data_IF_000354676962
#
_entry.id   IF_000354676962
#
_cell.length_a   1.000
_cell.length_b   1.000
_cell.length_c   1.000
_cell.angle_alpha   90.00
_cell.angle_beta   90.00
_cell.angle_gamma   90.00
#
_symmetry.space_group_name_H-M   'P 1'
#
loop_
_entity.id
_entity.type
_entity.pdbx_description
1 polymer ?
#
# COMPACT_ATOMS: atom_id res chain seq x y z
N UNK A 1 34.05 -12.17 -6.12
CA UNK A 1 33.15 -12.33 -6.84
C UNK A 1 33.08 -11.67 -8.35
N UNK A 2 32.86 -12.13 -8.86
CA UNK A 2 32.99 -11.73 -10.58
C UNK A 2 32.12 -10.35 -10.38
N UNK A 3 32.50 -9.49 -10.88
CA UNK A 3 31.66 -8.32 -11.67
C UNK A 3 29.75 -8.83 -12.19
N UNK A 4 30.18 -9.63 -13.32
CA UNK A 4 28.85 -10.18 -14.02
C UNK A 4 27.93 -10.68 -12.64
N UNK A 5 28.49 -11.56 -11.30
CA UNK A 5 27.54 -11.92 -10.46
C UNK A 5 26.98 -10.54 -9.80
N UNK A 6 27.56 -10.13 -9.59
CA UNK A 6 26.55 -8.44 -8.72
C UNK A 6 25.77 -8.02 -9.92
N UNK A 7 25.53 -7.85 -11.17
CA UNK A 7 24.31 -7.34 -11.78
C UNK A 7 23.74 -8.39 -12.33
N UNK A 8 23.38 -10.13 -12.12
CA UNK A 8 22.66 -10.96 -11.69
C UNK A 8 21.84 -10.97 -10.65
N UNK A 9 22.98 -10.62 -9.18
CA UNK A 9 21.97 -10.79 -7.72
C UNK A 9 21.06 -9.58 -7.85
N UNK A 10 21.30 -8.23 -8.46
CA UNK A 10 20.80 -7.34 -8.38
C UNK A 10 19.47 -7.33 -8.93
N UNK A 11 19.62 -8.08 -10.45
CA UNK A 11 18.33 -8.02 -11.27
C UNK A 11 17.54 -9.03 -10.79
N UNK A 12 18.01 -10.60 -9.82
CA UNK A 12 17.27 -11.22 -9.20
C UNK A 12 16.31 -10.45 -8.17
N UNK A 13 16.93 -9.70 -7.29
CA UNK A 13 16.74 -8.60 -5.96
C UNK A 13 15.76 -8.02 -6.72
N UNK A 14 15.74 -7.20 -7.66
CA UNK A 14 14.96 -6.18 -8.49
C UNK A 14 13.49 -6.78 -9.21
N UNK A 15 13.85 -8.12 -9.66
CA UNK A 15 12.22 -8.57 -9.92
C UNK A 15 11.84 -9.06 -8.97
N UNK A 16 12.04 -9.59 -7.45
CA UNK A 16 11.70 -10.24 -6.73
C UNK A 16 10.54 -9.29 -5.67
N UNK A 17 11.21 -8.14 -5.69
CA UNK A 17 10.98 -6.76 -5.01
C UNK A 17 9.71 -6.39 -6.28
N UNK A 18 9.76 -6.28 -7.50
CA UNK A 18 8.65 -6.03 -8.40
C UNK A 18 7.17 -6.97 -8.15
N UNK A 19 7.77 -8.15 -8.22
CA UNK A 19 6.74 -9.33 -7.86
C UNK A 19 6.13 -8.57 -6.53
N UNK A 20 6.84 -8.89 -5.76
CA UNK A 20 6.03 -8.87 -4.05
C UNK A 20 5.10 -7.48 -4.19
N UNK A 21 6.03 -6.54 -4.83
CA UNK A 21 5.09 -5.06 -4.89
C UNK A 21 3.52 -4.95 -5.70
N UNK A 22 3.66 -6.09 -6.31
CA UNK A 22 2.53 -6.33 -7.39
C UNK A 22 1.26 -6.86 -6.43
N UNK A 23 1.86 -8.11 -5.79
CA UNK A 23 0.74 -8.52 -5.01
C UNK A 23 0.29 -7.90 -3.61
N UNK A 24 1.03 -7.18 -3.21
CA UNK A 24 0.98 -5.96 -2.14
C UNK A 24 -0.25 -4.92 -2.78
N UNK A 25 -0.29 -4.49 -4.18
CA UNK A 25 -1.09 -3.65 -4.70
C UNK A 25 -2.56 -4.59 -4.96
N UNK A 26 -2.23 -5.71 -5.12
CA UNK A 26 -3.59 -6.59 -5.66
C UNK A 26 -4.17 -7.16 -4.39
N UNK A 27 -3.51 -7.18 -3.54
CA UNK A 27 -4.19 -7.99 -2.33
C UNK A 27 -4.63 -7.04 -0.91
N UNK A 28 -6.08 -8.10 -0.47
CA UNK A 28 -6.59 -6.81 0.32
C UNK A 28 -6.50 -7.23 1.78
N UNK A 29 -5.44 -7.23 1.90
CA UNK A 29 -4.86 -7.47 3.39
C UNK A 29 -3.82 -6.38 3.90
N UNK A 30 -4.47 -4.76 3.73
CA UNK A 30 -3.83 -3.46 4.12
C UNK A 30 -4.02 -3.73 5.45
N UNK A 31 -5.35 -3.99 5.87
CA UNK A 31 -6.11 -3.97 7.28
C UNK A 31 -6.94 -5.07 7.64
N UNK A 32 -6.75 -5.84 8.59
CA UNK A 32 -7.97 -6.68 8.96
C UNK A 32 -8.67 -6.36 10.69
N UNK A 33 -9.45 -6.45 10.56
CA UNK A 33 -10.26 -5.74 11.98
C UNK A 33 -11.81 -6.85 11.89
N UNK A 34 -12.11 -6.59 13.58
CA UNK A 34 -13.64 -7.48 13.57
C UNK A 34 -14.37 -6.25 13.68
N UNK A 35 -15.68 -6.33 13.78
CA UNK A 35 -16.83 -5.81 13.89
C UNK A 35 -17.80 -6.54 15.06
N UNK A 36 -17.82 -5.95 16.48
CA UNK A 36 -19.19 -6.67 17.53
C UNK A 36 -20.10 -6.22 17.42
N UNK A 37 -21.69 -7.14 16.98
CA UNK A 37 -22.51 -6.47 17.64
C UNK A 37 -23.01 -6.91 18.40
N UNK A 38 -23.02 -8.13 18.99
CA UNK A 38 -23.81 -9.02 19.84
C UNK A 38 -22.21 -10.49 20.19
N UNK A 39 -22.55 -10.83 21.38
CA UNK A 39 -22.15 -11.84 21.56
C UNK A 39 -22.14 -12.95 20.61
N UNK A 40 -23.64 -12.97 19.99
CA UNK A 40 -24.03 -13.72 18.50
C UNK A 40 -23.63 -13.73 17.15
N UNK A 41 -22.94 -12.07 17.12
CA UNK A 41 -22.83 -11.60 15.58
C UNK A 41 -21.50 -11.00 15.53
N UNK A 42 -20.65 -11.92 15.08
CA UNK A 42 -19.68 -11.12 14.69
C UNK A 42 -18.76 -11.21 13.39
N UNK A 43 -18.48 -10.26 12.99
CA UNK A 43 -17.92 -9.76 11.61
C UNK A 43 -16.69 -9.40 11.70
N UNK A 44 -15.94 -10.22 10.54
CA UNK A 44 -14.72 -10.24 10.03
C UNK A 44 -14.45 -8.93 9.41
N UNK A 45 -13.22 -8.43 9.17
CA UNK A 45 -12.98 -7.65 7.80
C UNK A 45 -11.90 -7.35 7.53
N UNK A 46 -11.59 -7.90 6.26
CA UNK A 46 -10.19 -7.32 5.54
C UNK A 46 -10.61 -6.56 3.88
N UNK A 47 -9.66 -5.62 4.06
CA UNK A 47 -10.02 -4.68 3.11
C UNK A 47 -8.21 -4.14 2.45
N UNK A 48 -7.89 -3.91 1.07
CA UNK A 48 -6.45 -3.43 0.70
C UNK A 48 -6.83 -1.89 0.48
N UNK A 49 -6.62 -1.85 -0.86
CA UNK A 49 -6.29 -0.36 -1.19
C UNK A 49 -7.41 0.09 -1.96
N UNK A 50 -8.23 -0.82 -2.79
CA UNK A 50 -9.58 -1.09 -3.77
C UNK A 50 -10.57 -1.65 -2.89
N UNK A 51 -10.32 -2.74 -2.75
CA UNK A 51 -11.28 -3.45 -2.45
C UNK A 51 -11.51 -4.32 -1.09
N UNK A 52 -12.25 -5.04 -0.69
CA UNK A 52 -11.89 -5.97 0.75
C UNK A 52 -13.00 -6.50 0.77
N UNK A 53 -12.75 -7.37 1.85
CA UNK A 53 -14.63 -8.61 2.14
C UNK A 53 -14.45 -8.84 3.36
N UNK A 54 -16.13 -8.73 3.58
CA UNK A 54 -16.90 -8.51 5.06
C UNK A 54 -16.92 -10.31 5.24
N UNK A 55 -16.97 -10.98 5.95
CA UNK A 55 -17.34 -12.11 6.33
C UNK A 55 -18.15 -11.57 7.90
N UNK A 56 -19.72 -11.85 7.78
CA UNK A 56 -20.54 -11.89 8.83
C UNK A 56 -20.82 -13.14 9.97
N UNK A 57 -20.54 -13.50 10.49
CA UNK A 57 -20.75 -15.27 11.58
C UNK A 57 -22.23 -14.72 12.18
N UNK A 58 -23.26 -14.76 11.51
CA UNK A 58 -24.57 -15.23 12.29
C UNK A 58 -25.11 -16.81 12.52
N UNK A 59 -25.28 -17.24 13.65
CA UNK A 59 -25.44 -18.00 14.07
C UNK A 59 -24.96 -19.28 13.96
N UNK A 60 -24.93 -20.25 12.52
CA UNK A 60 -24.94 -21.28 12.38
C UNK A 60 -24.59 -21.19 10.85
N UNK A 61 -24.64 -19.56 10.19
CA UNK A 61 -24.58 -19.37 9.22
C UNK A 61 -22.89 -17.61 9.08
N UNK A 62 -22.09 -18.11 7.73
CA UNK A 62 -21.54 -16.98 7.34
C UNK A 62 -21.43 -16.46 6.50
N UNK A 63 -21.94 -15.17 6.24
CA UNK A 63 -22.59 -14.59 4.94
C UNK A 63 -20.72 -13.81 4.61
N UNK A 64 -20.71 -13.73 3.16
CA UNK A 64 -19.52 -12.94 2.93
C UNK A 64 -19.87 -12.23 1.60
N UNK A 65 -19.51 -10.84 1.81
CA UNK A 65 -19.34 -9.50 0.96
C UNK A 65 -18.74 -9.22 0.43
N UNK A 66 -18.78 -8.51 -0.38
CA UNK A 66 -17.16 -7.79 -1.31
C UNK A 66 -17.17 -6.70 -1.13
N UNK A 67 -16.16 -5.78 -0.64
CA UNK A 67 -16.29 -4.18 -0.31
C UNK A 67 -15.56 -3.80 -1.64
N UNK A 68 -15.84 -2.71 -1.90
CA UNK A 68 -14.76 -1.89 -2.94
C UNK A 68 -15.34 0.01 -2.00
N UNK A 69 -14.26 0.20 -2.41
CA UNK A 69 -14.20 1.79 -1.72
C UNK A 69 -14.68 2.95 -2.49
N UNK A 70 -15.53 3.31 -2.12
CA UNK A 70 -15.75 4.78 -2.58
C UNK A 70 -15.45 5.89 -2.02
N UNK A 71 -15.08 6.78 -2.23
CA UNK A 71 -14.33 8.57 -2.50
C UNK A 71 -15.13 9.52 -3.10
N UNK A 72 -15.52 10.24 -1.97
CA UNK A 72 -16.23 12.05 -2.67
C UNK A 72 -15.03 12.85 -2.06
N UNK A 73 -14.36 13.67 -2.69
CA UNK A 73 -13.16 14.37 -2.49
C UNK A 73 -13.75 15.90 -2.11
N UNK A 74 -14.99 16.55 -2.65
CA UNK A 74 -15.98 17.47 -2.05
C UNK A 74 -15.96 17.21 -0.46
N UNK A 75 -16.55 16.29 0.16
CA UNK A 75 -16.86 15.68 1.69
C UNK A 75 -15.56 15.43 2.08
N UNK A 76 -14.15 14.68 1.18
CA UNK A 76 -13.12 14.25 2.10
C UNK A 76 -13.45 13.21 2.82
N UNK A 77 -13.94 12.61 2.00
CA UNK A 77 -14.13 10.85 3.18
C UNK A 77 -14.63 10.13 2.03
N UNK A 78 -14.00 9.15 2.37
CA UNK A 78 -14.05 7.50 2.27
C UNK A 78 -14.91 6.49 2.88
N UNK A 79 -15.05 5.42 2.44
CA UNK A 79 -15.63 4.67 3.15
C UNK A 79 -15.50 2.94 2.45
N UNK A 80 -16.24 1.67 2.62
CA UNK A 80 -15.64 0.68 1.82
C UNK A 80 -17.52 0.41 2.13
N UNK A 81 -17.83 -0.07 0.82
CA UNK A 81 -19.26 -0.31 0.41
C UNK A 81 -19.42 -1.44 -0.34
N UNK A 82 -20.55 -2.28 0.46
CA UNK A 82 -21.08 -3.57 -0.28
C UNK A 82 -21.81 -3.34 -1.65
N UNK A 83 -22.59 -2.13 -1.83
CA UNK A 83 -23.19 -2.11 -3.39
C UNK A 83 -22.49 -2.28 -4.48
N UNK A 84 -23.38 -2.70 -5.57
CA UNK A 84 -22.80 -3.19 -6.82
C UNK A 84 -22.71 -2.30 -7.70
N UNK A 85 -23.25 -1.33 -7.84
CA UNK A 85 -23.01 -0.16 -8.56
C UNK A 85 -21.99 0.77 -8.00
N UNK A 86 -21.33 1.76 -8.94
CA UNK A 86 -20.10 3.05 -8.44
C UNK A 86 -21.69 4.06 -7.80
N UNK A 87 -22.31 4.32 -8.94
CA UNK A 87 -23.33 5.71 -8.76
C UNK A 87 -24.06 5.28 -7.12
N UNK A 88 -24.50 3.68 -6.98
CA UNK A 88 -25.12 3.44 -5.73
C UNK A 88 -23.66 3.51 -4.47
N UNK A 89 -22.78 3.34 -4.39
CA UNK A 89 -21.58 3.77 -3.63
C UNK A 89 -21.65 5.05 -2.61
N UNK A 90 -21.76 5.77 -4.12
CA UNK A 90 -21.68 7.42 -3.77
C UNK A 90 -22.53 8.09 -3.01
N UNK A 91 -24.06 7.57 -3.98
CA UNK A 91 -25.53 7.94 -2.95
C UNK A 91 -25.13 7.34 -1.14
N UNK A 92 -24.86 6.39 -1.41
CA UNK A 92 -24.93 5.60 0.43
C UNK A 92 -23.73 6.24 1.04
N UNK A 93 -22.49 6.69 0.36
CA UNK A 93 -21.61 7.76 1.22
C UNK A 93 -22.22 8.83 1.51
N UNK A 94 -23.01 9.61 0.44
CA UNK A 94 -23.41 10.80 0.88
C UNK A 94 -24.61 10.49 1.72
N UNK A 95 -25.47 9.47 1.94
CA UNK A 95 -26.62 9.77 3.01
C UNK A 95 -25.96 9.22 4.17
N UNK A 96 -24.61 7.92 4.26
CA UNK A 96 -24.05 7.99 5.67
C UNK A 96 -23.11 9.57 6.30
N UNK A 97 -22.63 10.10 5.47
CA UNK A 97 -22.17 11.60 5.40
C UNK A 97 -23.36 12.36 6.15
N UNK A 98 -24.53 12.10 5.69
CA UNK A 98 -25.77 13.18 6.22
C UNK A 98 -26.96 12.17 7.14
N UNK A 99 -26.49 11.68 8.19
CA UNK A 99 -26.83 10.82 8.46
C UNK A 99 -28.38 10.07 8.38
N UNK A 100 -28.67 10.19 7.39
CA UNK A 100 -29.66 8.70 6.65
C UNK A 100 -29.52 7.62 7.10
N UNK A 101 -30.71 6.96 6.80
CA UNK A 101 -31.04 5.54 6.35
C UNK A 101 -29.98 5.06 5.44
N UNK A 102 -29.61 3.63 6.07
CA UNK A 102 -28.74 2.90 5.38
C UNK A 102 -29.33 1.63 4.68
N UNK A 103 -29.41 1.04 3.52
CA UNK A 103 -29.30 -0.39 3.37
C UNK A 103 -28.45 -0.98 3.20
N UNK A 104 -29.31 -2.60 4.08
CA UNK A 104 -28.54 -3.23 4.31
C UNK A 104 -27.62 -3.87 2.89
N UNK A 105 -26.62 -4.40 3.41
CA UNK A 105 -26.06 -4.85 2.58
C UNK A 105 -26.17 -6.76 2.00
N UNK A 106 -27.64 -7.54 2.74
CA UNK A 106 -28.33 -8.29 2.50
C UNK A 106 -29.06 -8.33 1.24
N UNK A 107 -29.41 -7.31 0.28
CA UNK A 107 -30.37 -7.05 -0.58
C UNK A 107 -29.97 -8.08 -1.57
N UNK A 108 -28.72 -9.14 -1.93
CA UNK A 108 -29.38 -10.14 -2.80
C UNK A 108 -29.56 -11.24 -2.65
N UNK A 109 -30.73 -11.56 -1.30
CA UNK A 109 -31.22 -12.33 -1.55
C UNK A 109 -32.30 -12.66 -2.67
N UNK A 110 -32.87 -14.74 -3.22
CA UNK A 110 -33.71 -14.01 -4.21
C UNK A 110 -34.70 -13.65 -3.73
N UNK A 111 -35.46 -13.18 -4.63
CA UNK A 111 -36.71 -12.28 -4.34
C UNK A 111 -37.75 -13.03 -3.34
N UNK A 112 -37.93 -14.08 -3.23
CA UNK A 112 -38.96 -14.92 -2.25
C UNK A 112 -38.62 -14.69 -0.71
N UNK A 113 -37.85 -13.85 0.06
CA UNK A 113 -37.68 -13.94 1.12
C UNK A 113 -37.40 -12.49 1.39
N UNK A 114 -37.77 -11.50 0.82
CA UNK A 114 -38.39 -10.19 1.36
C UNK A 114 -39.74 -9.72 1.86
N UNK A 115 -40.27 -10.65 1.94
CA UNK A 115 -41.58 -10.52 2.56
C UNK A 115 -41.59 -10.21 4.28
N UNK A 116 -40.59 -10.92 5.20
CA UNK A 116 -40.39 -11.43 6.42
C UNK A 116 -39.70 -10.41 7.77
N UNK A 117 -39.09 -9.32 6.83
CA UNK A 117 -38.63 -8.21 7.78
C UNK A 117 -39.05 -6.54 7.78
N UNK A 118 -40.29 -6.43 7.55
CA UNK A 118 -40.38 -4.79 7.53
C UNK A 118 -41.16 -4.91 8.69
N UNK A 119 -40.93 -4.77 9.88
CA UNK A 119 -42.21 -4.46 11.11
C UNK A 119 -40.83 -4.06 12.44
N UNK A 120 -40.53 -2.64 12.31
CA UNK A 120 -40.37 -1.98 13.65
C UNK A 120 -40.23 -0.55 13.16
N UNK A 121 -40.97 -0.27 13.08
CA UNK A 121 -40.60 1.38 13.54
C UNK A 121 -39.76 1.20 14.47
N UNK A 122 -39.06 2.71 15.13
CA UNK A 122 -39.49 4.14 14.94
C UNK A 122 -38.80 4.95 14.73
N UNK A 123 -38.92 6.34 14.13
CA UNK A 123 -38.58 7.69 14.61
C UNK A 123 -37.55 8.07 15.79
N UNK A 124 -36.46 8.24 15.87
CA UNK A 124 -36.03 8.72 17.07
C UNK A 124 -35.20 10.00 16.25
N UNK A 125 -35.61 11.31 16.14
CA UNK A 125 -35.13 12.37 15.73
C UNK A 125 -33.75 13.31 17.31
N UNK A 126 -32.66 12.60 17.36
CA UNK A 126 -31.99 12.78 18.50
C UNK A 126 -30.91 13.63 18.06
N UNK A 127 -31.56 15.20 18.48
CA UNK A 127 -30.87 16.34 18.91
C UNK A 127 -29.93 15.97 19.77
N UNK A 128 -28.32 16.30 19.28
CA UNK A 128 -27.36 16.03 19.83
C UNK A 128 -26.52 17.42 19.63
N UNK A 129 -25.59 17.98 20.64
CA UNK A 129 -25.20 19.44 20.17
C UNK A 129 -24.55 19.05 19.10
N UNK A 130 -23.95 20.34 19.08
CA UNK A 130 -23.36 20.27 17.33
C UNK A 130 -21.31 20.53 17.15
N UNK A 131 -20.99 20.45 18.35
CA UNK A 131 -19.18 20.64 18.52
C UNK A 131 -18.88 19.65 18.73
N UNK A 132 -19.69 18.78 19.92
CA UNK A 132 -18.62 17.35 19.98
C UNK A 132 -18.66 16.30 18.90
N UNK A 133 -19.88 16.52 18.43
CA UNK A 133 -20.40 15.46 17.30
C UNK A 133 -19.47 15.74 15.81
N UNK A 134 -19.43 17.36 15.25
CA UNK A 134 -18.38 17.03 14.47
C UNK A 134 -16.93 16.89 14.45
N UNK A 135 -16.60 16.45 15.54
CA UNK A 135 -15.23 16.10 16.01
C UNK A 135 -15.04 14.07 15.43
N UNK A 136 -16.31 13.62 16.18
CA UNK A 136 -16.38 12.40 16.20
C UNK A 136 -16.37 11.93 14.96
N UNK A 137 -17.51 12.73 13.76
CA UNK A 137 -17.46 12.56 12.57
C UNK A 137 -16.88 12.47 11.51
N UNK A 138 -15.45 13.31 12.29
CA UNK A 138 -14.65 13.33 11.30
C UNK A 138 -13.56 12.05 11.59
N UNK A 139 -13.92 11.41 12.89
CA UNK A 139 -12.97 10.22 13.31
C UNK A 139 -13.49 9.17 12.43
N UNK A 140 -14.81 8.71 12.06
CA UNK A 140 -15.25 7.78 11.44
C UNK A 140 -15.01 7.13 10.30
N UNK A 141 -14.72 8.01 9.24
CA UNK A 141 -14.31 7.77 7.95
C UNK A 141 -12.92 8.21 7.25
N UNK A 142 -12.71 6.96 6.19
CA UNK A 142 -11.59 7.63 5.94
C UNK A 142 -11.19 8.89 5.16
N UNK A 143 -9.89 9.33 5.50
CA UNK A 143 -9.47 10.67 4.44
C UNK A 143 -9.19 10.38 3.30
N UNK A 144 -10.06 11.04 2.27
CA UNK A 144 -9.95 10.97 1.07
C UNK A 144 -8.85 11.34 0.85
N UNK A 145 -8.07 12.76 0.95
CA UNK A 145 -6.90 13.09 0.45
C UNK A 145 -5.65 12.12 0.79
N UNK A 146 -5.85 11.90 2.25
CA UNK A 146 -4.76 10.54 2.98
C UNK A 146 -4.40 9.58 1.52
N UNK A 147 -5.84 8.41 1.45
CA UNK A 147 -5.95 7.60 1.18
C UNK A 147 -5.49 7.74 -0.42
N UNK A 148 -5.77 8.87 -0.98
CA UNK A 148 -5.34 9.45 -2.63
C UNK A 148 -4.27 9.36 -2.29
N UNK A 149 -3.28 10.32 -1.58
CA UNK A 149 -1.65 10.77 -1.74
C UNK A 149 -1.53 9.20 -1.40
N UNK A 150 -1.54 8.19 -0.53
CA UNK A 150 -1.02 7.03 -0.67
C UNK A 150 -1.22 5.76 -1.64
N UNK A 151 -2.29 5.82 -2.21
CA UNK A 151 -2.33 5.18 -3.89
C UNK A 151 -1.48 5.71 -4.71
N UNK A 152 -1.06 6.59 -4.81
CA UNK A 152 -0.11 7.89 -6.02
C UNK A 152 1.34 7.39 -5.62
N UNK A 153 1.36 7.81 -4.29
CA UNK A 153 2.84 7.15 -4.22
C UNK A 153 3.22 5.90 -4.30
N UNK A 154 2.65 4.89 -3.78
CA UNK A 154 2.34 3.70 -4.23
C UNK A 154 2.42 2.92 -5.61
N UNK A 155 1.92 3.80 -6.33
CA UNK A 155 1.25 3.33 -7.77
C UNK A 155 2.85 4.07 -8.14
N UNK A 156 3.49 5.32 -7.94
CA UNK A 156 4.65 5.97 -7.97
C UNK A 156 5.64 4.61 -8.52
N UNK A 157 5.90 4.43 -7.21
CA UNK A 157 6.73 3.61 -6.46
C UNK A 157 6.96 2.56 -7.49
N UNK A 158 5.67 1.86 -7.81
CA UNK A 158 5.55 0.48 -8.86
C UNK A 158 5.84 0.57 -10.09
N UNK A 159 5.81 1.86 -10.16
CA UNK A 159 6.35 2.39 -12.00
C UNK A 159 8.08 2.31 -12.03
N UNK A 160 8.57 2.69 -11.04
CA UNK A 160 9.95 3.05 -10.93
C UNK A 160 10.55 1.86 -10.97
N UNK A 161 10.00 1.09 -9.73
CA UNK A 161 10.24 -0.42 -9.59
C UNK A 161 10.39 -1.12 -10.67
N UNK A 162 9.64 -1.43 -11.66
CA UNK A 162 9.51 -1.73 -12.85
C UNK A 162 10.41 -1.22 -13.83
N UNK A 163 10.70 0.30 -13.78
CA UNK A 163 11.72 0.70 -14.56
C UNK A 163 13.12 -0.25 -14.07
N UNK A 164 13.66 0.22 -13.02
CA UNK A 164 14.46 -0.27 -12.02
C UNK A 164 15.04 -1.94 -12.28
N UNK A 165 14.04 -3.01 -12.28
CA UNK A 165 13.60 -4.06 -13.14
C UNK A 165 14.45 -3.82 -14.13
N UNK A 166 13.80 -3.46 -15.59
CA UNK A 166 13.78 -3.16 -16.65
C UNK A 166 15.50 -3.13 -16.86
N UNK A 167 16.14 -1.81 -16.65
CA UNK A 167 17.04 -1.40 -16.63
C UNK A 167 18.37 -2.51 -15.65
N UNK A 168 18.03 -2.76 -14.75
CA UNK A 168 18.76 -4.80 -14.15
C UNK A 168 18.91 -5.33 -15.09
N UNK A 169 17.88 -5.74 -15.75
CA UNK A 169 17.99 -7.00 -16.82
C UNK A 169 18.62 -6.62 -17.99
N UNK A 170 18.84 -5.21 -18.12
CA UNK A 170 19.13 -4.67 -19.81
C UNK A 170 20.72 -4.50 -19.69
N UNK A 171 20.92 -4.15 -18.27
CA UNK A 171 22.79 -4.53 -17.84
C UNK A 171 23.56 -6.24 -17.71
N UNK A 172 22.46 -6.87 -17.52
CA UNK A 172 22.84 -8.30 -17.63
C UNK A 172 23.80 -8.40 -19.33
N UNK A 173 23.24 -7.85 -20.50
CA UNK A 173 23.33 -8.56 -21.44
C UNK A 173 23.78 -7.35 -22.58
N UNK A 174 23.33 -6.00 -22.25
CA UNK A 174 24.00 -5.02 -22.95
C UNK A 174 24.31 -4.11 -21.63
N UNK A 175 25.69 -3.52 -21.86
CA UNK A 175 26.52 -2.40 -21.16
C UNK A 175 26.16 -0.97 -22.15
N UNK A 176 25.21 -0.14 -21.72
CA UNK A 176 24.79 0.48 -22.38
C UNK A 176 25.23 2.10 -21.90
N UNK A 177 25.73 2.65 -22.91
CA UNK A 177 26.90 4.23 -22.99
C UNK A 177 25.54 5.07 -22.13
N UNK A 178 24.44 5.38 -22.41
CA UNK A 178 23.99 6.24 -21.95
C UNK A 178 23.65 6.19 -19.97
N UNK A 179 23.67 7.42 -19.16
CA UNK A 179 23.99 7.17 -17.77
C UNK A 179 22.57 6.82 -17.26
N UNK A 180 21.34 7.14 -17.79
CA UNK A 180 19.94 6.95 -17.37
C UNK A 180 19.79 5.09 -17.48
N UNK A 181 20.12 4.85 -18.30
CA UNK A 181 20.41 3.25 -18.32
C UNK A 181 21.15 2.12 -17.98
N UNK A 182 22.50 2.95 -17.32
CA UNK A 182 23.35 2.14 -16.97
C UNK A 182 23.34 2.22 -15.71
N UNK A 183 24.47 1.69 -14.43
CA UNK A 183 24.22 1.56 -13.33
C UNK A 183 23.80 2.65 -12.40
N UNK A 184 24.17 3.88 -12.95
CA UNK A 184 23.50 5.43 -11.99
C UNK A 184 22.58 5.37 -12.19
N UNK A 185 21.59 5.22 -13.51
CA UNK A 185 19.63 5.10 -13.41
C UNK A 185 19.74 4.08 -12.42
N UNK A 186 20.13 2.90 -12.11
CA UNK A 186 19.77 1.85 -10.96
C UNK A 186 19.73 2.78 -9.95
N UNK A 187 20.73 3.56 -9.33
CA UNK A 187 20.62 4.44 -8.24
C UNK A 187 19.16 5.05 -7.75
N UNK A 188 19.29 5.99 -8.78
CA UNK A 188 17.98 6.70 -8.61
C UNK A 188 16.82 6.40 -9.12
N UNK A 189 16.69 5.15 -9.70
CA UNK A 189 15.52 4.63 -10.08
C UNK A 189 14.88 3.89 -8.31
N UNK A 190 16.09 2.92 -7.74
CA UNK A 190 15.90 2.67 -6.59
C UNK A 190 15.71 3.03 -5.20
N UNK A 191 16.31 4.58 -4.99
CA UNK A 191 16.27 5.77 -4.50
C UNK A 191 14.69 6.39 -4.36
N UNK A 192 14.12 6.48 -5.91
CA UNK A 192 12.76 6.87 -6.04
C UNK A 192 12.21 6.09 -5.43
N UNK A 193 12.11 4.60 -5.87
CA UNK A 193 11.43 3.95 -5.10
C UNK A 193 11.32 3.86 -3.29
N UNK A 194 12.68 3.70 -2.73
CA UNK A 194 12.29 3.84 -1.31
C UNK A 194 11.92 5.35 -0.50
N UNK A 195 11.85 6.00 -1.41
CA UNK A 195 11.48 7.42 -0.96
C UNK A 195 9.56 7.01 -0.69
N UNK A 196 9.39 6.98 -2.52
CA UNK A 196 8.25 6.79 -2.66
C UNK A 196 7.46 5.56 -1.35
N UNK A 197 8.28 4.27 -1.58
CA UNK A 197 7.66 3.53 -0.32
C UNK A 197 7.49 3.55 1.20
N UNK A 198 8.59 4.37 1.64
CA UNK A 198 8.82 5.08 2.92
C UNK A 198 7.22 6.28 2.89
N UNK A 199 6.89 6.99 1.80
CA UNK A 199 6.30 8.07 2.24
C UNK A 199 4.62 6.94 2.18
N UNK A 200 4.39 6.01 1.45
CA UNK A 200 3.19 5.06 0.99
C UNK A 200 3.04 4.67 2.88
N UNK A 201 4.00 4.20 3.29
CA UNK A 201 3.96 3.86 4.98
C UNK A 201 3.75 4.60 5.61
N UNK A 202 4.07 5.86 5.46
CA UNK A 202 4.07 6.80 6.63
C UNK A 202 2.59 7.59 6.77
N UNK A 203 2.37 7.31 5.06
CA UNK A 203 0.63 8.06 5.17
C UNK A 203 -0.51 6.85 5.40
N UNK A 204 -0.18 5.48 5.80
CA UNK A 204 -0.98 4.43 5.24
C UNK A 204 -0.95 4.61 7.12
N UNK A 205 0.13 4.38 7.53
CA UNK A 205 0.57 4.55 9.29
C UNK A 205 -0.45 5.88 9.81
N UNK A 206 -0.19 6.87 9.64
CA UNK A 206 -1.16 8.14 9.80
C UNK A 206 -2.70 7.70 9.63
N UNK A 207 -2.63 7.54 8.75
CA UNK A 207 -4.45 6.77 8.19
C UNK A 207 -5.26 5.69 9.42
N UNK A 208 -4.28 5.17 9.70
CA UNK A 208 -4.46 4.00 10.56
C UNK A 208 -4.45 4.74 11.95
N UNK A 209 -4.05 5.15 12.99
CA UNK A 209 -3.39 5.52 14.09
C UNK A 209 -4.93 6.71 14.22
N UNK A 210 -5.11 7.48 13.21
CA UNK A 210 -6.10 8.24 13.31
C UNK A 210 -7.62 8.13 12.54
N UNK A 211 -7.80 7.03 12.45
CA UNK A 211 -8.90 7.16 12.02
C UNK A 211 -9.31 5.03 12.06
N UNK A 212 -8.46 4.23 11.43
CA UNK A 212 -9.15 3.21 11.34
C UNK A 212 -9.28 2.23 12.25
N UNK A 213 -7.80 2.50 13.84
CA UNK A 213 -8.27 2.14 14.73
C UNK A 213 -9.57 2.04 16.05
N UNK A 214 -9.60 3.41 15.67
CA UNK A 214 -11.38 3.58 16.26
C UNK A 214 -12.38 2.86 15.38
N UNK A 215 -12.57 3.09 14.40
CA UNK A 215 -13.65 2.64 13.09
C UNK A 215 -12.91 2.34 11.36
N UNK A 216 -13.27 1.10 11.32
CA UNK A 216 -13.38 0.27 10.27
C UNK A 216 -13.57 1.14 8.95
N UNK A 217 -15.05 1.85 8.90
CA UNK A 217 -14.74 2.88 8.12
C UNK A 217 -15.86 1.90 7.31
N UNK A 218 -16.87 1.16 7.46
CA UNK A 218 -17.80 -0.03 6.19
C UNK A 218 -19.06 0.54 6.73
N UNK A 219 -19.58 0.43 5.93
CA UNK A 219 -21.29 0.69 5.70
C UNK A 219 -21.69 0.24 6.97
N UNK A 220 -21.39 -0.87 7.35
CA UNK A 220 -22.59 -1.20 8.40
C UNK A 220 -21.96 -0.87 9.95
N UNK A 221 -20.63 -0.36 9.77
CA UNK A 221 -19.85 0.36 11.27
C UNK A 221 -19.65 1.25 11.35
N UNK A 222 -20.96 2.39 10.06
CA UNK A 222 -21.31 3.93 10.24
C UNK A 222 -22.65 3.87 10.17
N UNK A 223 -23.66 2.52 10.12
CA UNK A 223 -25.22 2.45 10.55
C UNK A 223 -25.27 2.87 11.99
N UNK A 224 -25.83 4.37 12.31
CA UNK A 224 -26.27 4.81 13.80
C UNK A 224 -27.32 3.92 14.18
N UNK A 225 -27.45 2.83 13.48
CA UNK A 225 -29.00 1.97 14.02
C UNK A 225 -28.30 0.52 15.02
N UNK A 226 -27.44 0.57 14.54
CA UNK A 226 -26.44 -0.99 14.96
C UNK A 226 -24.84 -0.18 15.79
N UNK A 227 -24.83 -0.16 16.50
CA UNK A 227 -23.49 0.21 17.57
C UNK A 227 -22.90 -1.08 17.77
N UNK A 228 -22.19 -1.36 16.65
CA UNK A 228 -21.19 -2.49 16.16
C UNK A 228 -20.29 -1.99 16.99
N UNK A 229 -19.20 -1.90 17.94
CA UNK A 229 -17.99 -1.93 18.45
C UNK A 229 -16.93 -2.59 17.52
N UNK A 230 -16.28 -1.75 17.00
CA UNK A 230 -15.14 -1.96 16.59
C UNK A 230 -13.30 -1.37 16.97
N UNK A 231 -13.77 -0.66 17.65
CA UNK A 231 -12.82 0.17 19.28
C UNK A 231 -11.69 -0.46 19.05
N UNK A 232 -10.25 -0.55 18.64
CA UNK A 232 -9.47 -1.26 19.40
C UNK A 232 -9.10 -2.66 18.61
N UNK A 233 -9.77 -3.20 17.65
CA UNK A 233 -9.93 -4.58 16.60
C UNK A 233 -9.59 -4.72 15.56
N UNK A 234 -9.02 -3.45 15.05
CA UNK A 234 -8.51 -3.35 13.92
C UNK A 234 -6.87 -3.43 14.49
N UNK A 235 -6.17 -4.11 12.85
CA UNK A 235 -4.69 -4.47 13.15
C UNK A 235 -3.90 -4.37 11.57
N UNK A 236 -3.02 -3.97 11.64
CA UNK A 236 -2.46 -3.56 10.11
C UNK A 236 -2.66 -5.04 9.60
N UNK A 237 -2.79 -5.49 8.61
CA UNK A 237 -2.33 -6.48 7.60
C UNK A 237 -1.11 -7.11 6.83
N UNK A 238 -0.96 -7.96 6.39
CA UNK A 238 0.62 -8.38 6.09
C UNK A 238 1.48 -7.58 4.94
N UNK A 239 0.26 -6.85 4.21
CA UNK A 239 0.34 -6.13 3.22
C UNK A 239 1.37 -4.58 3.56
N UNK A 240 0.89 -4.33 4.62
CA UNK A 240 1.69 -3.42 5.20
C UNK A 240 2.92 -3.91 5.66
N UNK A 241 3.64 -5.23 6.49
CA UNK A 241 4.73 -5.76 6.43
C UNK A 241 5.51 -5.95 5.18
N UNK A 242 4.63 -6.39 4.13
CA UNK A 242 5.50 -6.77 3.26
C UNK A 242 6.01 -5.15 2.24
N UNK A 243 5.12 -4.12 3.24
CA UNK A 243 5.60 -2.74 2.41
C UNK A 243 7.34 -2.28 2.81
N UNK A 244 7.82 -3.13 4.42
CA UNK A 244 8.87 -2.87 4.93
C UNK A 244 9.80 -3.57 4.68
N UNK A 245 9.64 -5.07 4.14
CA UNK A 245 10.43 -5.75 3.49
C UNK A 245 10.82 -5.53 1.83
N UNK A 246 9.95 -4.08 1.12
CA UNK A 246 10.25 -3.87 -0.01
C UNK A 246 11.25 -2.79 0.28
N UNK A 247 10.60 -1.75 1.17
CA UNK A 247 11.74 -0.68 1.67
C UNK A 247 13.22 -1.71 1.69
N UNK A 248 13.32 -2.60 2.63
CA UNK A 248 14.74 -3.54 3.07
C UNK A 248 15.80 -3.63 1.71
N UNK A 249 14.83 -4.29 0.61
CA UNK A 249 14.69 -5.11 -0.25
C UNK A 249 15.70 -4.22 -1.29
N UNK A 250 15.23 -2.87 -1.27
CA UNK A 250 15.71 -1.45 -2.28
C UNK A 250 16.88 -1.12 -1.56
N UNK A 251 17.29 -0.72 -0.36
CA UNK A 251 18.16 -0.28 0.15
C UNK A 251 19.27 -1.57 0.25
N UNK A 252 18.71 -2.82 0.37
CA UNK A 252 20.25 -3.56 0.43
C UNK A 252 20.76 -3.70 -0.93
N UNK A 253 20.08 -3.17 -2.83
CA UNK A 253 19.73 -2.96 -4.06
C UNK A 253 21.36 -1.70 -3.67
N UNK A 254 20.57 -1.04 -3.70
CA UNK A 254 21.15 0.09 -2.65
C UNK A 254 22.74 -0.14 -2.40
N UNK A 255 22.72 -0.76 -1.32
CA UNK A 255 24.16 -0.84 -0.88
C UNK A 255 24.89 -2.16 -1.35
N UNK A 256 24.40 -2.98 -2.09
CA UNK A 256 24.96 -3.73 -3.21
C UNK A 256 25.86 -2.80 -4.49
N UNK A 257 24.93 -1.98 -4.89
CA UNK A 257 25.78 -1.09 -6.07
C UNK A 257 26.66 0.23 -5.07
N UNK A 258 26.61 0.47 -4.18
CA UNK A 258 27.45 1.04 -3.80
C UNK A 258 28.88 0.49 -2.89
N UNK A 259 29.17 -0.91 -2.90
CA UNK A 259 29.57 -1.78 -2.93
C UNK A 259 30.71 -2.16 -3.79
N UNK A 260 29.47 -2.22 -5.54
CA UNK A 260 30.31 -2.65 -6.39
C UNK A 260 31.39 -1.39 -7.39
N UNK A 261 31.03 -0.38 -6.46
CA UNK A 261 31.41 1.13 -7.15
C UNK A 261 32.43 1.13 -6.54
N UNK A 262 32.67 1.49 -4.88
CA UNK A 262 33.87 1.11 -4.28
C UNK A 262 34.65 0.39 -4.65
N UNK A 263 34.92 -1.20 -4.86
CA UNK A 263 35.33 -2.07 -5.33
C UNK A 263 36.18 -2.04 -6.71
N UNK A 264 35.43 -1.36 -7.74
CA UNK A 264 35.71 -0.79 -9.11
C UNK A 264 36.47 0.36 -8.90
N UNK A 265 36.76 1.27 -8.11
CA UNK A 265 37.75 2.70 -7.48
C UNK A 265 38.56 2.04 -6.64
N UNK A 266 39.10 0.80 -6.12
CA UNK A 266 39.99 0.25 -5.44
C UNK A 266 40.74 -0.22 -6.45
N UNK A 267 40.00 -0.61 -7.28
CA UNK A 267 41.19 -1.54 -8.38
C UNK A 267 41.92 -1.05 -9.47
N UNK A 268 40.82 -0.15 -9.93
CA UNK A 268 41.27 1.19 -11.33
C UNK A 268 42.26 2.11 -10.23
N UNK A 269 42.31 2.54 -8.84
CA UNK A 269 43.31 3.02 -8.38
C UNK A 269 44.84 1.93 -8.15
N UNK A 270 44.70 1.13 -7.98
CA UNK A 270 45.42 0.24 -7.68
C UNK A 270 46.16 -0.37 -9.23
N UNK A 271 45.34 0.25 -10.48
CA UNK A 271 46.17 -0.04 -11.62
C UNK A 271 47.15 1.07 -12.51
N UNK A 272 46.58 2.34 -11.83
CA UNK A 272 46.59 3.20 -11.86
C UNK A 272 48.51 3.22 -11.44
N UNK A 273 48.50 2.62 -9.71
CA UNK A 273 49.84 2.84 -9.36
C UNK A 273 50.61 2.15 -10.00
N UNK A 274 49.94 0.97 -10.49
CA UNK A 274 50.79 -0.49 -10.94
C UNK A 274 51.33 0.67 -12.55
N UNK A 275 50.84 0.87 -12.94
CA UNK A 275 50.95 1.80 -14.56
C UNK A 275 52.47 2.26 -14.17
N UNK A 276 51.87 3.42 -13.62
CA UNK A 276 53.05 4.73 -13.26
C UNK A 276 54.46 4.11 -12.92
N UNK A 277 54.22 2.79 -11.86
CA UNK A 277 55.64 2.10 -11.67
C UNK A 277 56.42 1.41 -12.76
N UNK A 278 55.75 0.93 -13.41
CA UNK A 278 56.18 0.59 -14.63
C UNK A 278 56.82 2.07 -15.64
N UNK A 279 55.80 2.49 -15.68
CA UNK A 279 57.15 3.59 -17.37
C UNK A 279 58.34 4.30 -16.12
N UNK A 280 58.14 4.21 -14.88
CA UNK A 280 59.45 5.23 -14.26
C UNK A 280 60.51 4.24 -14.32
N UNK A 281 60.33 3.04 -14.25
CA UNK A 281 61.49 1.32 -14.62
C UNK A 281 61.96 1.50 -15.84
N UNK A 282 60.77 1.85 -16.90
CA UNK A 282 61.04 1.89 -18.10
C UNK A 282 61.81 3.30 -18.78
N UNK A 283 61.99 4.43 -18.31
CA UNK A 283 62.71 5.48 -18.83
C UNK A 283 64.44 5.68 -17.83
N UNK A 284 64.85 4.64 -17.32
CA UNK A 284 66.16 4.52 -16.70
C UNK A 284 67.14 3.83 -17.68
N UNK A 285 66.84 3.90 -19.19
CA UNK A 285 67.92 3.05 -20.38
C UNK A 285 68.09 3.65 -21.24
N UNK A 286 68.69 4.89 -20.79
CA UNK A 286 69.76 6.04 -22.18
C UNK A 286 70.66 6.38 -21.23
N UNK A 287 71.91 5.14 -21.10
CA UNK A 287 73.21 5.00 -21.01
C UNK A 287 73.85 5.68 -22.41
N UNK A 288 74.69 6.61 -22.81
CA UNK A 288 75.85 6.50 -23.28
C UNK A 288 76.74 5.86 -23.15
N UNK A 289 76.99 5.21 -24.62
CA UNK A 289 78.11 5.30 -25.05
C UNK A 289 77.91 4.68 -26.49
#
# INVERSE_FOLDING_TARGET
MNQKNYVIIIALLSASASIISLIAFSTNYWLKATAILSERVESRINYGLFAGTLERHQLASTLKFDLKIVCNMDLKACMFSCQQDHLKRERELKRVYNKQKLESCEQNLPSDQQKFRMNYESSTQTNSNTTDSNNRMKKSYISAPLWLVTVLFFSVAQLFSLVAMTCALINIKWHPIEPIFNVYGLYIWNTVVVVCLFGTLVFWYALYNNHLIYNVAITDTLRQELNFISDGYARLGYCFYLLLILILLHIIILILLCYRAQHNDAHDSLRSHRNLNIMDDGDGRFEFY
#
